data_IF_025535568796
#
_entry.id   IF_025535568796
#
_cell.length_a   1.000
_cell.length_b   1.000
_cell.length_c   1.000
_cell.angle_alpha   90.00
_cell.angle_beta   90.00
_cell.angle_gamma   90.00
#
_symmetry.space_group_name_H-M   'P 1'
#
loop_
_entity.id
_entity.type
_entity.pdbx_description
1 polymer ?
#
# COMPACT_ATOMS: atom_id res chain seq x y z
N UNK A 1 4.91 -8.79 7.13
CA UNK A 1 3.46 -9.37 6.32
C UNK A 1 4.02 -10.06 5.16
N UNK A 2 2.99 -11.42 4.54
CA UNK A 2 4.29 -11.71 3.41
C UNK A 2 3.81 -10.96 2.64
N UNK A 3 4.58 -12.41 1.07
CA UNK A 3 4.75 -11.56 0.14
C UNK A 3 3.77 -11.62 -0.87
N UNK A 4 2.70 -12.28 -0.34
CA UNK A 4 1.37 -12.41 -1.12
C UNK A 4 0.55 -11.56 -0.75
N UNK A 5 0.03 -10.97 0.46
CA UNK A 5 -0.50 -9.56 0.67
C UNK A 5 0.33 -8.37 0.01
N UNK A 6 1.23 -8.28 -0.23
CA UNK A 6 1.70 -7.12 -1.09
C UNK A 6 1.80 -7.57 -2.22
N UNK A 7 1.93 -8.47 -3.09
CA UNK A 7 1.15 -9.06 -4.31
C UNK A 7 -0.30 -8.70 -4.23
N UNK A 8 -1.19 -9.01 -3.43
CA UNK A 8 -2.61 -8.21 -4.08
C UNK A 8 -2.90 -6.58 -3.63
N UNK A 9 -1.53 -6.28 -2.83
CA UNK A 9 -1.88 -4.74 -3.13
C UNK A 9 -1.83 -4.02 -3.90
N UNK A 10 -0.36 -4.54 -4.44
CA UNK A 10 -0.13 -4.18 -5.81
C UNK A 10 -1.02 -4.21 -6.90
N UNK A 11 -1.72 -5.55 -7.73
CA UNK A 11 -2.59 -5.87 -8.02
C UNK A 11 -3.94 -5.13 -7.89
N UNK A 12 -4.30 -5.22 -6.69
CA UNK A 12 -5.71 -4.04 -6.14
C UNK A 12 -5.56 -2.92 -6.88
N UNK A 13 -4.20 -1.73 -6.75
CA UNK A 13 -4.17 -0.94 -7.40
C UNK A 13 -3.89 -0.60 -8.27
N UNK A 14 -2.84 -1.66 -9.22
CA UNK A 14 -2.60 -1.55 -10.32
C UNK A 14 -3.48 -1.73 -11.40
N UNK A 15 -4.07 -2.89 -11.26
CA UNK A 15 -5.64 -3.32 -12.19
C UNK A 15 -6.69 -2.74 -11.80
N UNK A 16 -7.24 -2.72 -9.89
CA UNK A 16 -8.08 -2.77 -10.00
C UNK A 16 -8.15 -0.63 -10.01
N UNK A 17 -7.68 0.17 -10.24
CA UNK A 17 -7.43 1.58 -10.35
C UNK A 17 -6.58 1.88 -11.44
N UNK A 18 -5.22 1.63 -11.20
CA UNK A 18 -4.65 2.47 -12.56
C UNK A 18 -5.31 2.06 -13.81
N UNK A 19 -4.81 0.89 -14.50
CA UNK A 19 -5.01 0.39 -15.63
C UNK A 19 -6.31 0.59 -16.18
N UNK A 20 -7.50 0.08 -15.65
CA UNK A 20 -9.02 0.74 -15.23
C UNK A 20 -9.30 2.15 -15.32
N UNK A 21 -8.79 3.31 -15.27
CA UNK A 21 -9.03 4.48 -14.67
C UNK A 21 -9.63 4.88 -14.01
N UNK A 22 -9.24 4.12 -12.70
CA UNK A 22 -9.80 4.36 -11.07
C UNK A 22 -9.23 5.66 -10.80
N UNK A 23 -9.57 6.03 -9.32
CA UNK A 23 -8.86 6.83 -8.89
C UNK A 23 -7.66 6.71 -8.44
N UNK A 24 -6.98 7.96 -8.32
CA UNK A 24 -5.06 8.06 -8.27
C UNK A 24 -5.52 6.97 -6.70
N UNK A 25 -4.22 6.81 -6.67
CA UNK A 25 -3.73 6.10 -5.73
C UNK A 25 -2.27 6.13 -4.99
N UNK A 26 -1.61 7.37 -4.93
CA UNK A 26 -0.49 8.08 -4.34
C UNK A 26 0.12 6.95 -3.53
N UNK A 27 1.29 6.79 -3.35
CA UNK A 27 1.66 5.76 -1.96
C UNK A 27 3.08 6.12 -1.96
N UNK A 28 3.79 6.53 -0.56
CA UNK A 28 5.22 6.63 -0.26
C UNK A 28 5.23 5.00 0.56
N UNK A 29 6.62 4.55 0.30
CA UNK A 29 7.26 3.41 1.02
C UNK A 29 8.14 3.91 1.94
N UNK A 30 9.50 3.24 2.84
CA UNK A 30 10.47 3.08 3.44
C UNK A 30 11.17 1.87 3.85
N UNK A 31 11.72 1.64 2.81
CA UNK A 31 12.64 0.36 3.33
C UNK A 31 13.44 0.20 4.77
N UNK A 32 13.85 -1.20 4.90
CA UNK A 32 14.34 -1.18 6.59
C UNK A 32 15.42 -0.75 7.16
N UNK A 33 16.42 -0.07 5.56
CA UNK A 33 17.66 0.54 5.06
C UNK A 33 17.35 2.42 5.67
N UNK A 34 16.05 2.71 5.63
CA UNK A 34 16.11 4.09 5.89
C UNK A 34 15.20 4.85 4.24
N UNK A 35 15.66 4.30 3.24
CA UNK A 35 15.50 4.66 1.29
C UNK A 35 13.90 5.06 1.85
N UNK A 36 13.20 6.15 1.56
CA UNK A 36 11.87 6.45 1.23
C UNK A 36 11.71 6.59 -0.32
N UNK A 37 10.29 5.96 -1.00
CA UNK A 37 10.43 6.66 -1.95
C UNK A 37 9.07 6.89 -1.96
N UNK A 38 8.43 7.65 -3.03
CA UNK A 38 7.11 8.18 -3.42
C UNK A 38 6.41 7.79 -5.40
N UNK A 39 5.51 7.83 -5.23
CA UNK A 39 4.97 7.70 -6.52
C UNK A 39 3.63 7.77 -6.43
N UNK A 40 3.18 7.84 -8.27
CA UNK A 40 1.81 8.31 -8.02
C UNK A 40 1.13 7.22 -8.59
N UNK A 41 2.22 6.04 -9.39
CA UNK A 41 1.90 5.13 -9.89
C UNK A 41 1.69 4.25 -9.32
N UNK A 42 1.53 2.75 -9.42
CA UNK A 42 1.54 1.65 -9.01
C UNK A 42 2.96 0.40 -10.00
N UNK A 43 3.25 1.47 -10.85
CA UNK A 43 4.07 0.26 -12.32
C UNK A 43 5.18 0.16 -11.23
N UNK A 44 5.39 1.30 -10.70
CA UNK A 44 7.12 1.06 -10.25
C UNK A 44 7.15 0.08 -8.73
N UNK A 45 6.31 -0.03 -8.14
CA UNK A 45 6.00 -1.00 -6.62
C UNK A 45 5.86 -2.00 -7.70
N UNK A 46 5.27 -2.52 -8.64
CA UNK A 46 5.45 -3.83 -8.96
C UNK A 46 6.80 -4.49 -9.37
N UNK A 47 7.95 -3.66 -9.72
CA UNK A 47 9.14 -3.36 -9.94
C UNK A 47 9.39 -4.10 -8.65
N UNK A 48 9.40 -3.34 -7.54
CA UNK A 48 9.73 -3.66 -6.05
C UNK A 48 9.47 -4.81 -5.44
N UNK A 49 8.53 -5.51 -6.05
CA UNK A 49 7.85 -6.82 -5.37
C UNK A 49 8.91 -7.63 -5.24
N UNK A 50 9.73 -8.07 -5.85
CA UNK A 50 11.60 -8.77 -5.20
C UNK A 50 11.46 -8.37 -3.77
N UNK A 51 11.55 -7.49 -3.85
CA UNK A 51 12.18 -6.65 -2.72
C UNK A 51 11.55 -6.31 -1.44
N UNK A 52 9.94 -7.17 -1.73
CA UNK A 52 9.20 -6.54 -0.76
C UNK A 52 9.26 -6.87 0.63
N UNK A 53 10.27 -8.03 1.17
CA UNK A 53 10.47 -8.41 2.40
C UNK A 53 11.60 -7.16 3.05
N UNK A 54 11.59 -5.95 2.59
CA UNK A 54 12.38 -4.80 2.84
C UNK A 54 11.85 -3.56 3.17
N UNK A 55 10.89 -3.37 2.86
CA UNK A 55 9.56 -2.53 3.35
C UNK A 55 9.63 -3.02 4.31
N UNK A 56 9.65 -1.59 5.37
CA UNK A 56 9.28 -1.48 6.70
C UNK A 56 7.70 -0.86 6.51
N UNK A 57 7.53 0.55 5.66
CA UNK A 57 6.30 0.71 6.03
C UNK A 57 6.01 0.94 4.20
N UNK A 58 4.50 0.93 4.17
CA UNK A 58 3.77 1.35 2.60
C UNK A 58 2.82 2.67 3.34
N UNK A 59 2.93 3.83 3.05
CA UNK A 59 2.04 4.97 3.44
C UNK A 59 1.15 5.09 1.96
N UNK A 60 -0.23 5.10 2.13
CA UNK A 60 -1.02 5.28 1.10
C UNK A 60 -1.87 6.32 1.58
N UNK A 61 -1.39 7.20 0.29
CA UNK A 61 -2.57 8.45 0.99
C UNK A 61 -4.10 8.92 0.23
N UNK A 62 -4.73 9.04 1.43
CA UNK A 62 -6.44 9.19 0.93
C UNK A 62 -6.78 10.69 0.71
N UNK A 63 -7.66 10.54 -0.82
CA UNK A 63 -7.92 11.43 -1.44
C UNK A 63 -9.57 11.55 -1.03
N UNK A 64 -10.46 12.79 -1.30
CA UNK A 64 -12.02 12.52 -0.91
C UNK A 64 -12.51 11.64 -2.45
N UNK A 65 -11.79 11.54 -3.68
CA UNK A 65 -11.91 10.05 -4.40
C UNK A 65 -11.50 8.87 -4.54
N UNK A 66 -10.42 8.26 -3.43
CA UNK A 66 -9.75 7.28 -3.37
C UNK A 66 -10.42 6.72 -2.17
N UNK A 67 -10.48 7.23 -1.21
CA UNK A 67 -10.49 7.13 0.02
C UNK A 67 -11.29 5.22 0.04
N UNK A 68 -12.78 5.58 0.14
CA UNK A 68 -13.64 4.35 0.12
C UNK A 68 -12.84 2.83 -0.84
N UNK A 69 -12.84 3.50 -1.67
CA UNK A 69 -11.96 2.11 -2.57
C UNK A 69 -10.76 1.73 -1.92
N UNK A 70 -9.70 2.85 -1.25
CA UNK A 70 -8.47 2.44 -0.48
C UNK A 70 -8.75 1.45 0.94
N UNK A 71 -9.98 2.03 1.25
CA UNK A 71 -10.08 1.82 2.78
C UNK A 71 -10.64 0.10 2.90
N UNK A 72 -11.56 -0.11 1.57
CA UNK A 72 -12.76 -1.55 1.27
C UNK A 72 -11.24 -2.31 0.99
N UNK A 73 -10.38 -2.22 0.19
CA UNK A 73 -9.69 -2.60 -0.56
C UNK A 73 -8.62 -3.19 0.12
N UNK A 74 -8.21 -2.66 1.20
CA UNK A 74 -7.20 -2.89 2.28
C UNK A 74 -7.96 -3.97 3.46
N UNK A 75 -9.30 -3.45 3.60
CA UNK A 75 -10.02 -3.93 4.86
C UNK A 75 -10.20 -5.44 3.95
N UNK A 76 -10.14 -5.50 2.54
CA UNK A 76 -10.86 -6.92 1.77
C UNK A 76 -9.32 -7.95 2.07
N UNK A 77 -8.62 -7.60 1.59
CA UNK A 77 -7.01 -7.99 1.86
C UNK A 77 -6.27 -8.14 3.68
N UNK A 78 -6.58 -7.34 4.29
CA UNK A 78 -6.54 -7.66 5.75
C UNK A 78 -4.80 -7.48 6.30
N UNK A 79 -4.61 -6.45 6.11
CA UNK A 79 -3.50 -5.48 6.42
C UNK A 79 -2.79 -5.54 7.38
N UNK A 80 -1.35 -5.57 7.94
CA UNK A 80 -1.40 -5.04 8.85
C UNK A 80 -0.97 -3.03 9.34
N UNK A 81 -1.72 -2.78 10.01
CA UNK A 81 -1.53 -1.64 9.66
C UNK A 81 -2.74 -0.73 10.87
N UNK A 82 -2.63 0.98 10.14
CA UNK A 82 -3.14 1.87 10.73
C UNK A 82 -4.29 3.04 10.07
N UNK A 83 -5.43 3.57 10.11
CA UNK A 83 -6.00 4.49 9.33
C UNK A 83 -5.65 5.51 10.20
N UNK A 84 -5.25 6.49 9.31
CA UNK A 84 -4.99 7.62 9.77
C UNK A 84 -5.70 8.87 9.33
N UNK A 85 -5.64 10.21 9.51
CA UNK A 85 -6.40 11.70 8.66
C UNK A 85 -6.53 11.40 7.35
N UNK A 86 -5.16 11.15 6.87
CA UNK A 86 -4.76 11.91 5.57
C UNK A 86 -4.27 10.64 4.82
N UNK A 87 -3.98 9.17 5.52
CA UNK A 87 -3.67 8.08 4.54
C UNK A 87 -3.22 6.55 5.73
N UNK A 88 -2.94 6.02 5.03
CA UNK A 88 -3.57 4.66 5.40
C UNK A 88 -1.77 4.18 5.62
N UNK A 89 -1.26 3.76 6.70
CA UNK A 89 0.03 3.46 7.44
C UNK A 89 -0.23 1.23 7.26
N UNK A 90 0.45 0.74 5.96
CA UNK A 90 1.23 -0.57 6.28
C UNK A 90 1.87 -1.06 6.66
N UNK A 91 2.09 -1.95 7.47
CA UNK A 91 3.38 -2.16 7.90
C UNK A 91 3.96 -3.66 7.69
N UNK A 92 5.19 -3.69 7.23
CA UNK A 92 6.18 -4.71 6.64
C UNK A 92 6.54 -5.74 7.66
N UNK A 93 6.98 -5.61 8.65
CA UNK A 93 7.25 -6.31 9.72
C UNK A 93 7.34 -5.63 11.26
N UNK A 94 6.41 -5.02 11.62
CA UNK A 94 6.15 -4.46 13.14
C UNK A 94 5.40 -5.83 13.29
N UNK A 95 5.50 -6.07 15.18
CA UNK A 95 4.71 -7.04 15.50
C UNK A 95 3.80 -6.20 16.81
N UNK A 96 2.94 -6.64 16.67
CA UNK A 96 2.11 -6.43 17.77
C UNK A 96 0.77 -5.07 17.38
N UNK A 97 0.60 -5.04 16.11
CA UNK A 97 -0.06 -4.22 15.42
C UNK A 97 -1.30 -4.50 14.91
N UNK A 98 -2.28 -3.31 15.05
CA UNK A 98 -3.88 -3.68 14.64
C UNK A 98 -3.81 -4.15 13.11
N UNK A 99 -4.79 -5.01 12.62
CA UNK A 99 -5.38 -5.17 11.22
C UNK A 99 -6.66 -4.37 10.31
N UNK A 100 -6.25 -3.31 9.61
CA UNK A 100 -7.43 -2.79 9.11
C UNK A 100 -8.31 -4.23 8.82
#
# INVERSE_FOLDING_TARGET
>A
MNNTKWTEIFKAFYYGAELCGGPAVPWTTRSLEGFVYSDNTWTHFGVGMEHSKEIDWLKIWLTPENREFVLDTLRKIHVPGEVLADCVMVYGHRMHVDYI
#
